data_IF_818027279339
#
_entry.id   IF_818027279339
#
_cell.length_a   1.000
_cell.length_b   1.000
_cell.length_c   1.000
_cell.angle_alpha   90.00
_cell.angle_beta   90.00
_cell.angle_gamma   90.00
#
_symmetry.space_group_name_H-M   'P 1'
#
loop_
_entity.id
_entity.type
_entity.pdbx_description
1 polymer ?
#
# COMPACT_ATOMS: atom_id res chain seq x y z
N UNK A 1 -20.26 -2.32 -0.33
CA UNK A 1 -19.17 -2.36 -0.09
C UNK A 1 -18.32 -2.70 1.84
N UNK A 2 -17.53 -3.73 1.91
CA UNK A 2 -17.36 -4.00 3.23
C UNK A 2 -15.83 -3.67 3.33
N UNK A 3 -15.07 -2.24 4.05
CA UNK A 3 -13.73 -2.29 3.50
C UNK A 3 -12.64 -3.42 3.88
N UNK A 4 -13.23 -4.35 4.76
CA UNK A 4 -12.42 -5.55 5.24
C UNK A 4 -12.43 -6.43 4.71
N UNK A 5 -13.02 -6.48 3.84
CA UNK A 5 -13.41 -7.66 2.47
C UNK A 5 -12.39 -7.42 1.55
N UNK A 6 -12.19 -6.21 0.93
CA UNK A 6 -11.53 -5.79 0.06
C UNK A 6 -9.86 -5.42 0.83
N UNK A 7 -9.63 -5.20 2.20
CA UNK A 7 -8.63 -5.28 2.82
C UNK A 7 -8.02 -6.97 2.51
N UNK A 8 -9.13 -8.07 2.92
CA UNK A 8 -8.30 -9.23 2.44
C UNK A 8 -8.13 -9.73 1.79
N UNK A 9 -8.39 -9.78 0.53
CA UNK A 9 -8.77 -9.73 -0.79
C UNK A 9 -7.30 -9.28 -1.69
N UNK A 10 -6.84 -7.92 -1.09
CA UNK A 10 -5.93 -7.17 -1.93
C UNK A 10 -4.59 -7.41 -1.33
N UNK A 11 -4.83 -7.19 0.55
CA UNK A 11 -3.66 -7.60 1.12
C UNK A 11 -3.23 -8.68 1.77
N UNK A 12 -2.20 -9.37 1.59
CA UNK A 12 -1.39 -10.37 2.59
C UNK A 12 -0.71 -9.95 3.40
N UNK A 13 -1.20 -10.09 4.99
CA UNK A 13 -0.85 -9.54 5.76
C UNK A 13 -0.28 -10.37 7.00
N UNK A 14 0.54 -11.46 6.25
CA UNK A 14 0.86 -12.51 7.17
C UNK A 14 2.42 -12.13 7.13
N UNK A 15 3.25 -12.07 8.32
CA UNK A 15 4.69 -11.47 8.46
C UNK A 15 5.57 -11.57 7.29
N UNK A 16 5.58 -12.67 6.38
CA UNK A 16 6.17 -12.88 5.58
C UNK A 16 6.41 -12.61 4.53
N UNK A 17 4.99 -12.56 3.76
CA UNK A 17 4.01 -12.05 2.47
C UNK A 17 4.15 -10.41 2.80
N UNK A 18 3.68 -9.47 3.56
CA UNK A 18 4.05 -8.35 3.50
C UNK A 18 5.24 -7.62 3.31
N UNK A 19 6.07 -8.31 4.04
CA UNK A 19 7.27 -8.07 3.93
C UNK A 19 8.26 -8.16 2.49
N UNK A 20 7.96 -9.43 1.90
CA UNK A 20 8.07 -9.78 0.78
C UNK A 20 7.49 -8.20 -0.22
N UNK A 21 5.95 -8.12 -0.14
CA UNK A 21 5.66 -7.12 -0.98
C UNK A 21 6.25 -5.58 -0.51
N UNK A 22 6.06 -5.20 0.41
CA UNK A 22 6.86 -3.78 0.48
C UNK A 22 8.55 -4.51 0.43
N UNK A 23 9.30 -4.66 0.14
CA UNK A 23 10.31 -5.57 -0.37
C UNK A 23 11.67 -4.55 0.97
N UNK A 24 11.17 -5.25 2.22
CA UNK A 24 11.65 -4.38 3.78
C UNK A 24 12.76 -5.55 4.68
N UNK A 25 13.75 -5.98 3.33
CA UNK A 25 14.50 -6.89 4.02
C UNK A 25 15.72 -6.29 2.88
N UNK A 26 16.09 -5.19 3.38
CA UNK A 26 16.92 -3.94 2.94
C UNK A 26 17.42 -3.10 3.67
N UNK A 27 18.77 -2.39 3.73
CA UNK A 27 19.44 -1.78 4.53
C UNK A 27 18.55 -0.02 4.29
N UNK A 28 17.33 -0.10 4.57
CA UNK A 28 16.53 1.38 4.24
C UNK A 28 16.07 2.36 5.54
N UNK A 29 16.46 1.75 6.67
CA UNK A 29 15.61 2.28 7.99
C UNK A 29 16.94 3.75 8.33
N UNK A 30 17.73 3.98 7.74
CA UNK A 30 18.27 4.83 8.75
C UNK A 30 17.80 6.20 8.54
N UNK A 31 17.18 6.16 7.11
CA UNK A 31 16.52 7.53 6.23
C UNK A 31 14.98 8.16 7.15
N UNK A 32 14.11 7.13 8.17
CA UNK A 32 13.17 7.27 8.56
C UNK A 32 13.31 7.44 10.46
N UNK A 33 14.98 7.40 10.94
CA UNK A 33 14.68 7.63 12.20
C UNK A 33 15.25 9.03 12.68
N UNK A 34 14.78 9.89 11.77
CA UNK A 34 14.56 11.64 11.91
C UNK A 34 13.30 11.78 10.97
N UNK A 35 12.82 12.76 11.44
CA UNK A 35 11.25 13.35 10.50
C UNK A 35 9.92 12.62 10.14
N UNK A 36 10.43 11.14 11.28
CA UNK A 36 9.31 10.24 10.74
C UNK A 36 9.44 9.27 9.70
N UNK A 37 8.97 8.22 9.74
CA UNK A 37 8.48 7.17 8.73
C UNK A 37 7.25 7.37 7.78
N UNK A 38 6.45 8.02 7.45
CA UNK A 38 5.41 8.70 6.98
C UNK A 38 5.39 9.37 6.19
N UNK A 39 4.68 9.90 5.10
CA UNK A 39 4.01 10.98 4.63
C UNK A 39 5.37 11.57 3.70
N UNK A 40 6.32 11.06 3.29
CA UNK A 40 7.47 11.74 2.51
C UNK A 40 7.70 11.04 1.62
N UNK A 41 8.34 11.46 0.41
CA UNK A 41 8.48 10.57 -0.88
C UNK A 41 9.69 10.45 -1.05
N UNK A 42 9.90 8.82 -0.88
CA UNK A 42 11.41 7.90 -1.21
C UNK A 42 11.08 6.92 -1.62
N UNK A 43 12.30 6.43 -2.87
CA UNK A 43 12.17 5.38 -3.29
C UNK A 43 12.32 4.11 -2.27
N UNK A 44 12.50 4.30 -1.68
CA UNK A 44 12.97 3.47 -0.54
C UNK A 44 11.44 2.60 0.59
N UNK A 45 10.72 3.90 0.84
CA UNK A 45 9.36 3.98 0.99
C UNK A 45 8.67 3.28 0.66
N UNK A 46 8.30 1.94 0.27
CA UNK A 46 7.64 1.43 -0.56
C UNK A 46 5.92 1.35 0.04
N UNK A 47 5.85 1.56 1.56
CA UNK A 47 4.73 1.91 2.04
C UNK A 47 4.10 2.81 1.79
N UNK A 48 4.35 4.20 1.44
CA UNK A 48 3.77 5.58 0.53
C UNK A 48 3.65 5.26 -0.56
N UNK A 49 3.65 4.26 -1.58
CA UNK A 49 3.59 3.30 -2.42
C UNK A 49 1.34 3.75 -2.96
N UNK A 50 0.74 3.84 -3.88
CA UNK A 50 -0.61 3.90 -3.60
C UNK A 50 -0.78 3.67 -5.03
N UNK A 51 0.11 2.36 -5.04
CA UNK A 51 -0.09 1.13 -6.23
C UNK A 51 -1.22 0.23 -6.67
N UNK A 52 -2.01 0.29 -5.17
CA UNK A 52 -2.99 -0.40 -4.95
C UNK A 52 -4.46 0.04 -4.78
N UNK A 53 -4.40 1.62 -5.26
CA UNK A 53 -5.47 2.30 -5.21
C UNK A 53 -6.66 2.00 -6.42
N UNK A 54 -5.99 2.19 -7.49
CA UNK A 54 -6.97 1.86 -8.51
C UNK A 54 -7.88 0.51 -8.53
N UNK A 55 -6.95 -0.42 -7.92
CA UNK A 55 -7.58 -2.30 -8.13
C UNK A 55 -8.77 -1.84 -6.60
N UNK A 56 -8.10 -0.94 -5.42
CA UNK A 56 -9.17 -0.70 -4.87
C UNK A 56 -10.61 -0.38 -5.37
N UNK A 57 -10.09 1.04 -5.92
CA UNK A 57 -11.19 1.64 -6.84
C UNK A 57 -12.21 0.66 -7.39
N UNK A 58 -11.73 -0.03 -8.33
CA UNK A 58 -12.46 -0.47 -9.44
C UNK A 58 -13.28 -2.09 -8.55
N UNK A 59 -12.75 -2.63 -7.14
CA UNK A 59 -12.85 -3.60 -6.78
C UNK A 59 -14.15 -3.01 -5.93
N UNK A 60 -14.31 -1.90 -5.25
CA UNK A 60 -14.90 -1.06 -4.99
C UNK A 60 -16.06 -0.54 -5.36
N UNK A 61 -15.98 -1.22 -6.81
CA UNK A 61 -17.41 -0.27 -7.80
C UNK A 61 -17.22 0.95 -8.13
N UNK A 62 -15.97 1.47 -7.92
CA UNK A 62 -15.93 3.04 -7.90
C UNK A 62 -15.58 3.59 -9.26
N UNK A 63 -14.84 2.55 -10.20
CA UNK A 63 -14.68 2.96 -11.31
C UNK A 63 -15.73 3.55 -12.36
N UNK A 64 -15.36 4.62 -12.77
CA UNK A 64 -16.39 5.12 -13.67
C UNK A 64 -16.84 4.47 -15.03
N UNK A 65 -17.71 4.59 -15.31
CA UNK A 65 -19.07 3.95 -14.90
C UNK A 65 -19.61 5.91 -14.53
N UNK A 66 -19.11 6.56 -14.20
CA UNK A 66 -19.64 7.91 -14.08
C UNK A 66 -18.46 9.37 -14.55
N UNK A 67 -18.46 9.63 -15.49
CA UNK A 67 -18.69 10.85 -16.08
C UNK A 67 -19.25 11.13 -17.06
N UNK A 68 -20.66 11.47 -18.01
CA UNK A 68 -21.21 12.02 -18.87
C UNK A 68 -20.92 13.53 -18.94
#
# INVERSE_FOLDING_TARGET
VRIAELISEHFDLRPGSFRKELDLHRPIYQKTAAYGHFGREDADFTWESTDKADALREAAGLAAGAVA
#
